data_IF_662840405813
#
_entry.id   IF_662840405813
#
_cell.length_a   1.000
_cell.length_b   1.000
_cell.length_c   1.000
_cell.angle_alpha   90.00
_cell.angle_beta   90.00
_cell.angle_gamma   90.00
#
_symmetry.space_group_name_H-M   'P 1'
#
loop_
_entity.id
_entity.type
_entity.pdbx_description
1 polymer ?
#
# COMPACT_ATOMS: atom_id res chain seq x y z
N UNK A 1 -2.27 39.08 -18.65
CA UNK A 1 -3.30 38.45 -17.65
C UNK A 1 -3.13 37.06 -17.58
N UNK A 2 -1.77 36.48 -17.55
CA UNK A 2 -1.93 34.86 -17.18
C UNK A 2 -1.22 34.91 -15.98
N UNK A 3 -0.82 35.85 -15.36
CA UNK A 3 0.07 35.57 -14.27
C UNK A 3 -0.88 35.46 -13.09
N UNK A 4 -2.14 36.18 -13.19
CA UNK A 4 -3.51 35.55 -12.11
C UNK A 4 -3.84 34.54 -11.80
N UNK A 5 -4.02 33.82 -12.81
CA UNK A 5 -3.95 32.24 -12.91
C UNK A 5 -2.78 31.56 -12.09
N UNK A 6 -1.89 31.67 -12.68
CA UNK A 6 -0.46 30.76 -11.78
C UNK A 6 -0.49 31.16 -10.39
N UNK A 7 -0.69 32.24 -10.41
CA UNK A 7 -0.86 32.64 -8.57
C UNK A 7 -1.64 31.83 -7.72
N UNK A 8 -3.08 31.90 -8.33
CA UNK A 8 -3.98 31.36 -7.95
C UNK A 8 -3.78 29.59 -7.71
N UNK A 9 -2.99 28.95 -8.75
CA UNK A 9 -2.65 27.28 -8.71
C UNK A 9 -1.68 27.39 -7.91
N UNK A 10 -0.47 28.61 -7.60
CA UNK A 10 0.85 28.25 -6.57
C UNK A 10 -0.04 28.45 -5.33
N UNK A 11 -0.88 29.23 -4.96
CA UNK A 11 -1.83 29.41 -4.00
C UNK A 11 -2.06 27.67 -3.22
N UNK A 12 -2.52 27.38 -4.05
CA UNK A 12 -3.76 26.18 -3.83
C UNK A 12 -3.09 24.94 -3.68
N UNK A 13 -1.41 24.62 -4.36
CA UNK A 13 -0.67 23.51 -4.03
C UNK A 13 0.32 23.74 -2.84
N UNK A 14 0.65 23.25 -2.19
CA UNK A 14 1.44 22.64 -1.06
C UNK A 14 1.59 21.40 -0.69
N UNK A 15 3.00 20.66 -0.55
CA UNK A 15 3.15 19.61 -0.40
C UNK A 15 2.42 18.83 1.17
N UNK A 16 2.24 19.64 1.83
CA UNK A 16 1.55 18.73 3.10
C UNK A 16 -0.10 19.48 3.11
N UNK A 17 -0.80 20.30 1.90
CA UNK A 17 -2.03 20.18 1.58
C UNK A 17 -2.39 19.09 0.95
N UNK A 18 -1.74 18.57 0.18
CA UNK A 18 -1.61 17.17 -0.46
C UNK A 18 -1.41 16.15 -0.13
N UNK A 19 -0.19 16.07 0.62
CA UNK A 19 -0.73 14.65 1.41
C UNK A 19 -1.72 14.58 2.47
N UNK A 20 -1.82 15.45 3.33
CA UNK A 20 -3.23 15.66 3.72
C UNK A 20 -4.59 14.78 2.82
N UNK A 21 -4.59 15.96 1.99
CA UNK A 21 -6.01 14.96 1.23
C UNK A 21 -5.46 14.16 0.40
N UNK A 22 -4.46 12.99 0.30
CA UNK A 22 -4.70 11.84 0.21
C UNK A 22 -4.72 11.02 1.22
N UNK A 23 -4.13 11.35 2.41
CA UNK A 23 -3.96 10.81 3.82
C UNK A 23 -5.48 10.47 4.04
N UNK A 24 -6.74 11.61 3.93
CA UNK A 24 -8.17 11.67 4.60
C UNK A 24 -9.02 11.18 2.94
N UNK A 25 -8.85 10.41 2.26
CA UNK A 25 -9.40 9.94 0.98
C UNK A 25 -10.54 9.19 1.86
N UNK A 26 -11.31 9.12 1.18
CA UNK A 26 -12.98 8.44 1.01
C UNK A 26 -13.30 7.55 0.45
N UNK A 27 -13.83 6.21 0.46
CA UNK A 27 -14.16 5.35 -0.73
C UNK A 27 -15.35 5.81 -1.30
N UNK A 28 -15.77 7.01 -1.59
CA UNK A 28 -17.32 7.31 -2.43
C UNK A 28 -16.30 8.25 -3.42
N UNK A 29 -17.03 7.99 -4.38
CA UNK A 29 -16.51 8.88 -5.92
C UNK A 29 -16.89 10.12 -5.64
N UNK A 30 -17.60 11.19 -4.91
CA UNK A 30 -17.07 12.56 -4.87
C UNK A 30 -15.88 12.82 -4.52
N UNK A 31 -15.24 11.99 -2.81
CA UNK A 31 -14.41 12.09 -3.05
C UNK A 31 -12.84 12.49 -3.50
N UNK A 32 -12.87 10.73 -4.23
CA UNK A 32 -12.21 10.31 -5.79
C UNK A 32 -11.73 11.12 -6.70
N UNK A 33 -13.47 11.75 -7.26
CA UNK A 33 -13.55 12.68 -8.36
C UNK A 33 -12.64 13.71 -7.65
N UNK A 34 -13.53 14.39 -7.34
CA UNK A 34 -12.14 15.69 -6.44
C UNK A 34 -11.23 15.71 -6.52
N UNK A 35 -10.59 14.66 -5.85
CA UNK A 35 -8.92 14.46 -5.60
C UNK A 35 -8.80 14.79 -7.03
N UNK A 36 -9.45 13.76 -8.19
CA UNK A 36 -8.87 13.57 -9.28
C UNK A 36 -8.57 15.06 -9.83
N UNK A 37 -9.72 15.86 -9.97
CA UNK A 37 -9.64 17.00 -10.29
C UNK A 37 -8.53 18.18 -9.71
N UNK A 38 -8.26 17.82 -8.74
CA UNK A 38 -7.26 18.65 -8.29
C UNK A 38 -5.90 18.55 -8.72
N UNK A 39 -5.46 16.90 -9.04
CA UNK A 39 -4.51 16.59 -9.60
C UNK A 39 -4.69 16.99 -10.91
N UNK A 40 -5.41 16.94 -12.00
CA UNK A 40 -5.48 17.13 -13.29
C UNK A 40 -5.28 18.61 -13.20
N UNK A 41 -5.63 19.87 -12.54
CA UNK A 41 -5.51 21.03 -12.44
C UNK A 41 -3.85 21.48 -12.08
N UNK A 42 -3.73 20.69 -11.51
CA UNK A 42 -2.19 20.75 -10.90
C UNK A 42 -0.96 20.22 -11.73
N UNK A 43 -1.22 19.04 -12.74
CA UNK A 43 -0.14 18.06 -13.12
C UNK A 43 0.43 18.84 -14.33
N UNK A 44 0.33 19.85 -14.67
CA UNK A 44 0.44 20.90 -15.94
C UNK A 44 2.15 21.73 -15.43
N UNK A 45 2.18 21.45 -13.95
CA UNK A 45 2.89 22.21 -13.68
C UNK A 45 4.00 21.51 -12.18
N UNK A 46 3.23 20.58 -12.11
CA UNK A 46 3.73 19.83 -11.14
C UNK A 46 3.79 18.39 -11.01
N UNK A 47 3.47 17.86 -12.04
CA UNK A 47 3.81 16.08 -12.08
C UNK A 47 4.48 15.44 -11.39
N UNK A 48 6.27 15.95 -11.43
CA UNK A 48 7.17 14.85 -11.30
C UNK A 48 6.81 15.32 -9.25
N UNK A 49 6.25 16.22 -8.64
CA UNK A 49 6.08 16.39 -7.17
C UNK A 49 4.52 15.68 -6.79
N UNK A 50 3.85 16.14 -7.44
CA UNK A 50 2.53 15.29 -7.09
C UNK A 50 3.05 13.76 -6.70
N UNK A 51 3.39 12.99 -8.14
CA UNK A 51 3.91 11.88 -7.84
C UNK A 51 4.41 11.21 -7.34
N UNK A 52 5.48 11.93 -6.94
CA UNK A 52 6.60 12.30 -5.74
C UNK A 52 5.61 11.71 -4.10
N UNK A 53 4.83 13.03 -3.65
CA UNK A 53 4.14 12.91 -2.42
C UNK A 53 2.86 11.79 -2.93
N UNK A 54 2.44 11.46 -3.82
CA UNK A 54 1.42 10.75 -3.86
C UNK A 54 2.49 8.61 -3.46
N UNK A 55 3.06 8.79 -4.30
CA UNK A 55 3.77 7.21 -3.77
C UNK A 55 4.88 7.47 -2.34
N UNK A 56 4.90 8.49 -1.76
CA UNK A 56 4.81 8.52 -0.09
C UNK A 56 4.10 7.92 0.29
N UNK A 57 2.95 8.71 -0.04
CA UNK A 57 1.43 8.69 1.23
C UNK A 57 0.90 6.99 0.80
N UNK A 58 1.08 6.55 -0.68
CA UNK A 58 0.99 5.12 -0.52
C UNK A 58 1.92 3.98 -0.33
N UNK A 59 3.12 4.48 0.10
CA UNK A 59 3.84 3.45 0.90
C UNK A 59 3.28 3.78 2.48
N UNK A 60 3.61 4.66 2.85
CA UNK A 60 2.87 4.94 4.45
C UNK A 60 1.51 4.21 4.82
N UNK A 61 0.83 4.12 3.26
CA UNK A 61 -1.05 3.29 3.98
C UNK A 61 -0.90 2.15 3.92
N UNK A 62 -2.33 2.28 4.84
CA UNK A 62 -2.75 0.03 4.88
C UNK A 62 -3.03 0.20 3.27
N UNK A 63 -3.61 -1.44 3.41
CA UNK A 63 -3.46 -2.16 2.12
C UNK A 63 -5.19 -0.98 1.77
N UNK A 64 -5.79 -0.97 2.11
CA UNK A 64 -7.48 -0.63 2.17
C UNK A 64 -7.32 1.03 1.10
N UNK A 65 -6.58 1.86 1.81
CA UNK A 65 -5.90 3.51 1.42
C UNK A 65 -5.33 3.17 0.40
N UNK A 66 -4.70 2.10 -0.07
CA UNK A 66 -3.65 1.75 -1.02
C UNK A 66 -4.78 1.87 -2.52
N UNK A 67 -5.71 0.79 -2.30
CA UNK A 67 -6.67 1.06 -3.19
C UNK A 67 -7.42 1.81 -3.96
N UNK A 68 -8.04 2.61 -2.85
CA UNK A 68 -8.69 4.09 -3.04
C UNK A 68 -7.44 5.00 -3.43
N UNK A 69 -6.66 5.28 -3.12
CA UNK A 69 -5.41 5.81 -4.23
C UNK A 69 -5.16 5.53 -5.61
N UNK A 70 -5.34 4.31 -5.65
CA UNK A 70 -5.01 3.45 -7.15
C UNK A 70 -6.62 3.63 -7.70
N UNK A 71 -7.75 3.31 -7.22
CA UNK A 71 -8.80 4.30 -8.00
C UNK A 71 -8.41 5.98 -8.68
N UNK A 72 -8.23 6.76 -7.65
CA UNK A 72 -7.60 8.24 -7.64
C UNK A 72 -6.99 8.04 -9.03
N UNK A 73 -5.72 7.42 -9.06
CA UNK A 73 -4.79 7.22 -9.72
C UNK A 73 -5.68 6.96 -11.25
N UNK A 74 -6.20 5.80 -11.44
CA UNK A 74 -7.09 5.74 -12.58
C UNK A 74 -7.69 6.78 -13.20
N UNK A 75 -8.82 7.27 -12.03
CA UNK A 75 -9.80 8.45 -12.40
C UNK A 75 -8.52 9.41 -13.29
N UNK A 76 -7.87 10.14 -12.64
CA UNK A 76 -6.73 10.89 -13.23
C UNK A 76 -6.38 10.65 -14.71
N UNK A 77 -5.81 9.58 -14.92
CA UNK A 77 -5.59 9.20 -15.95
C UNK A 77 -5.86 8.72 -17.29
N UNK A 78 -7.85 8.30 -16.59
CA UNK A 78 -8.49 8.05 -17.68
C UNK A 78 -8.86 9.73 -18.09
N UNK A 79 -9.36 10.92 -17.23
CA UNK A 79 -9.57 12.39 -17.50
C UNK A 79 -8.37 13.21 -17.83
N UNK A 80 -7.40 12.71 -17.85
CA UNK A 80 -6.10 13.49 -18.08
C UNK A 80 -6.09 13.31 -20.03
N UNK A 81 -6.55 12.10 -20.60
CA UNK A 81 -6.75 11.46 -21.53
C UNK A 81 -7.05 12.70 -22.76
N UNK A 82 -8.18 13.47 -21.82
CA UNK A 82 -8.73 14.24 -22.85
C UNK A 82 -8.65 15.66 -22.19
N UNK A 83 -8.30 16.06 -21.46
CA UNK A 83 -7.88 17.33 -20.64
C UNK A 83 -6.25 17.75 -20.81
N UNK A 84 -5.61 17.24 -20.78
CA UNK A 84 -4.11 17.43 -20.82
C UNK A 84 -3.70 17.17 -22.18
N UNK A 85 -2.58 18.02 -22.14
CA UNK A 85 -1.67 17.09 -23.35
C UNK A 85 -1.02 15.81 -23.53
N UNK A 86 -0.44 15.22 -24.75
CA UNK A 86 -0.48 13.81 -24.81
C UNK A 86 0.79 13.39 -23.67
N UNK A 87 2.12 14.48 -24.39
CA UNK A 87 2.98 14.86 -22.96
C UNK A 87 3.04 14.62 -21.89
N UNK A 88 2.08 15.32 -21.21
CA UNK A 88 1.98 15.41 -19.94
C UNK A 88 0.80 14.06 -19.33
N UNK A 89 0.41 13.68 -20.41
CA UNK A 89 -0.39 12.35 -19.88
C UNK A 89 0.91 11.42 -19.83
N UNK A 90 1.61 11.29 -20.85
CA UNK A 90 2.66 10.10 -20.86
C UNK A 90 3.80 10.11 -19.81
N UNK A 91 3.75 11.26 -19.18
CA UNK A 91 4.49 11.92 -18.60
C UNK A 91 4.06 10.99 -16.79
N UNK A 92 2.62 11.71 -16.61
CA UNK A 92 2.46 11.26 -15.33
C UNK A 92 1.85 9.82 -15.72
N UNK A 93 1.74 8.73 -16.42
CA UNK A 93 0.98 7.69 -16.50
C UNK A 93 2.39 7.06 -16.16
N UNK A 94 4.05 7.55 -16.84
CA UNK A 94 4.93 6.66 -16.71
C UNK A 94 5.33 6.88 -15.56
N UNK A 95 5.37 8.29 -14.61
CA UNK A 95 5.49 8.57 -12.67
C UNK A 95 5.05 8.00 -12.07
N UNK A 96 3.45 7.90 -12.46
CA UNK A 96 2.95 6.45 -11.53
C UNK A 96 3.43 5.29 -11.96
N UNK A 97 3.85 4.69 -12.61
CA UNK A 97 3.39 3.54 -13.19
C UNK A 97 4.96 3.48 -12.19
N UNK A 98 6.27 4.05 -12.64
CA UNK A 98 7.42 3.79 -11.99
C UNK A 98 7.21 3.75 -10.23
N UNK A 99 6.77 4.88 -10.28
CA UNK A 99 6.60 5.16 -8.69
C UNK A 99 5.76 4.38 -7.81
N UNK A 100 4.88 3.39 -8.37
CA UNK A 100 3.85 2.82 -7.72
C UNK A 100 4.67 1.01 -8.04
N UNK A 101 5.12 0.65 -9.06
CA UNK A 101 5.38 -0.92 -9.34
C UNK A 101 6.08 -1.54 -8.40
N UNK A 102 6.76 -0.89 -7.66
CA UNK A 102 7.50 -1.71 -6.12
C UNK A 102 6.89 -2.11 -5.31
N UNK A 103 5.92 -1.26 -5.04
CA UNK A 103 4.86 -1.33 -4.10
C UNK A 103 2.86 -2.31 -4.10
N UNK A 104 2.78 -2.25 -4.87
CA UNK A 104 1.96 -3.27 -5.66
C UNK A 104 1.80 -4.37 -4.51
N UNK A 105 2.97 -4.77 -4.46
CA UNK A 105 3.25 -6.27 -3.79
C UNK A 105 2.01 -7.09 -2.73
N UNK A 106 1.70 -5.53 -2.01
CA UNK A 106 1.07 -5.73 -1.13
C UNK A 106 -0.73 -6.03 -1.28
N UNK A 107 -0.88 -5.58 -2.46
CA UNK A 107 -2.47 -5.74 -3.12
C UNK A 107 -2.71 -6.95 -3.86
N UNK A 108 -1.73 -7.82 -4.19
CA UNK A 108 -1.22 -9.47 -4.47
C UNK A 108 -2.40 -10.26 -4.09
N UNK A 109 -3.17 -11.12 -4.61
CA UNK A 109 -4.73 -11.57 -4.19
C UNK A 109 -5.33 -11.08 -3.87
N UNK A 110 -5.66 -9.64 -3.73
CA UNK A 110 -7.09 -8.53 -3.57
C UNK A 110 -7.51 -8.17 -5.02
N UNK A 111 -8.47 -9.11 -5.46
CA UNK A 111 -9.85 -9.12 -6.29
C UNK A 111 -10.26 -7.88 -7.01
N UNK A 112 -10.16 -6.62 -5.97
CA UNK A 112 -10.61 -5.17 -6.75
C UNK A 112 -9.22 -4.92 -7.12
N UNK A 113 -7.99 -5.54 -6.88
CA UNK A 113 -6.81 -4.91 -7.59
C UNK A 113 -6.57 -5.81 -8.54
N UNK A 114 -6.97 -6.94 -8.80
CA UNK A 114 -6.91 -8.02 -10.38
C UNK A 114 -8.29 -7.48 -10.99
N UNK A 115 -9.28 -7.00 -10.77
CA UNK A 115 -10.09 -6.45 -11.83
C UNK A 115 -9.76 -5.03 -12.65
N UNK A 116 -8.91 -4.28 -11.05
CA UNK A 116 -8.14 -2.49 -11.74
C UNK A 116 -7.23 -2.94 -13.08
N UNK A 117 -6.52 -4.05 -12.71
CA UNK A 117 -5.33 -4.42 -13.92
C UNK A 117 -5.92 -4.50 -15.00
N UNK A 118 -7.26 -5.10 -14.92
CA UNK A 118 -7.79 -5.48 -16.34
C UNK A 118 -8.70 -4.36 -17.12
N UNK A 119 -9.37 -3.53 -16.01
CA UNK A 119 -9.36 -1.69 -16.47
C UNK A 119 -8.28 -1.31 -17.00
N UNK A 120 -7.30 -0.97 -16.38
CA UNK A 120 -5.99 -0.71 -17.03
C UNK A 120 -5.27 -1.08 -18.61
N UNK A 121 -5.57 -2.65 -18.42
CA UNK A 121 -5.26 -3.33 -19.92
C UNK A 121 -6.59 -2.88 -21.08
N UNK A 122 -7.53 -3.11 -20.38
CA UNK A 122 -9.06 -2.92 -21.58
C UNK A 122 -9.06 -1.17 -21.96
N UNK A 123 -8.31 0.00 -20.80
CA UNK A 123 -8.04 1.20 -21.41
C UNK A 123 -6.91 1.40 -21.41
N UNK A 124 -5.72 0.60 -22.10
CA UNK A 124 -5.06 1.20 -22.19
C UNK A 124 -4.53 2.36 -21.70
N UNK A 125 -3.98 2.29 -19.83
CA UNK A 125 -3.74 2.93 -19.31
C UNK A 125 -2.26 2.45 -19.40
N UNK A 126 -1.80 1.67 -18.73
CA UNK A 126 -0.53 1.37 -19.34
C UNK A 126 -0.12 -0.05 -20.21
N UNK A 127 0.64 -0.08 -20.73
CA UNK A 127 1.41 -1.15 -21.91
C UNK A 127 1.14 -2.66 -21.38
N UNK A 128 0.70 -3.23 -22.45
CA UNK A 128 0.70 -4.59 -21.87
C UNK A 128 2.13 -5.11 -21.59
N UNK A 129 3.46 -4.77 -21.69
CA UNK A 129 4.38 -5.45 -21.13
C UNK A 129 4.32 -5.29 -19.91
N UNK A 130 4.05 -3.78 -19.36
CA UNK A 130 3.97 -3.24 -18.06
C UNK A 130 2.79 -4.65 -17.06
N UNK A 131 1.71 -4.83 -17.50
CA UNK A 131 1.01 -5.02 -17.23
C UNK A 131 1.05 -6.82 -17.13
N UNK A 132 1.61 -7.54 -18.01
CA UNK A 132 2.13 -8.38 -18.22
C UNK A 132 3.08 -8.90 -17.07
N UNK A 133 3.88 -8.23 -16.65
CA UNK A 133 5.14 -7.95 -15.48
C UNK A 133 4.53 -7.98 -14.79
N UNK A 134 3.82 -7.33 -14.03
CA UNK A 134 3.11 -6.83 -12.72
C UNK A 134 1.98 -8.58 -12.20
N UNK A 135 1.52 -9.20 -13.69
CA UNK A 135 1.18 -10.64 -13.64
C UNK A 135 1.73 -11.49 -13.18
N UNK A 136 3.49 -11.58 -13.96
CA UNK A 136 3.60 -12.89 -13.51
C UNK A 136 4.69 -12.51 -11.97
N UNK A 137 4.77 -11.45 -11.41
CA UNK A 137 4.99 -10.93 -10.10
C UNK A 137 4.29 -11.35 -9.20
N UNK A 138 2.74 -10.95 -9.43
CA UNK A 138 1.52 -11.46 -8.33
C UNK A 138 1.66 -13.08 -8.52
N UNK A 139 1.37 -13.86 -9.84
CA UNK A 139 1.55 -14.95 -9.95
C UNK A 139 2.81 -15.43 -8.86
N UNK A 140 3.69 -15.15 -9.14
CA UNK A 140 5.14 -15.64 -8.62
C UNK A 140 5.09 -16.03 -6.92
N UNK A 141 4.53 -14.76 -6.39
CA UNK A 141 4.67 -14.22 -5.69
C UNK A 141 3.21 -14.87 -4.67
N UNK A 142 1.88 -15.52 -5.25
CA UNK A 142 0.98 -16.11 -4.56
C UNK A 142 1.34 -17.45 -4.55
N UNK A 143 2.13 -18.09 -5.88
CA UNK A 143 2.59 -19.71 -6.10
C UNK A 143 3.42 -19.70 -4.50
N UNK A 144 5.01 -18.58 -4.32
CA UNK A 144 5.35 -19.05 -3.41
C UNK A 144 4.84 -18.58 -1.88
N UNK A 145 3.60 -17.43 -1.77
CA UNK A 145 2.91 -17.74 -0.31
C UNK A 145 2.15 -18.66 -0.16
N UNK A 146 1.66 -19.30 -1.19
CA UNK A 146 0.71 -21.30 -0.77
C UNK A 146 1.94 -21.78 -0.62
N UNK A 147 3.02 -21.92 -1.30
CA UNK A 147 4.21 -22.83 -0.67
C UNK A 147 4.52 -22.94 0.70
N UNK A 148 4.74 -21.25 1.34
CA UNK A 148 4.92 -21.35 2.39
C UNK A 148 3.93 -21.55 3.53
N UNK A 149 2.92 -21.36 3.41
CA UNK A 149 1.25 -21.50 3.88
C UNK A 149 0.98 -23.05 3.84
N UNK A 150 1.45 -23.82 3.31
CA UNK A 150 1.98 -25.54 2.75
C UNK A 150 3.19 -25.72 4.22
N UNK A 151 4.09 -25.36 4.08
CA UNK A 151 5.22 -26.06 4.26
C UNK A 151 4.54 -25.46 6.42
N UNK A 152 4.26 -24.06 6.81
CA UNK A 152 3.59 -24.21 7.83
C UNK A 152 2.71 -24.82 8.36
N UNK A 153 1.79 -25.32 7.77
CA UNK A 153 0.73 -26.55 8.20
C UNK A 153 1.90 -27.64 8.63
N UNK A 154 2.59 -27.85 7.95
CA UNK A 154 3.34 -29.02 8.31
C UNK A 154 4.02 -29.09 9.52
N UNK A 155 4.66 -28.08 9.35
CA UNK A 155 5.15 -27.18 10.80
C UNK A 155 4.68 -27.53 12.36
N UNK A 156 3.26 -27.44 11.79
CA UNK A 156 2.29 -27.57 12.54
C UNK A 156 1.76 -28.29 12.85
N UNK A 157 1.81 -29.42 12.36
CA UNK A 157 1.48 -30.95 12.08
C UNK A 157 2.32 -31.45 13.37
N UNK A 158 3.54 -31.42 12.33
CA UNK A 158 4.57 -31.65 13.36
C UNK A 158 4.88 -31.56 14.91
N UNK A 159 4.50 -30.29 15.28
CA UNK A 159 4.56 -30.03 16.74
C UNK A 159 3.66 -30.50 17.20
N UNK A 160 2.00 -30.81 16.64
CA UNK A 160 0.95 -31.59 17.37
C UNK A 160 1.77 -32.80 17.23
N UNK A 161 2.09 -33.73 16.52
CA UNK A 161 2.24 -35.22 16.32
C UNK A 161 3.20 -35.60 17.92
N UNK A 162 4.47 -34.66 17.64
CA UNK A 162 5.54 -34.31 19.09
C UNK A 162 5.04 -34.39 19.98
N UNK A 163 4.07 -33.45 20.33
CA UNK A 163 3.43 -33.22 21.53
C UNK A 163 1.98 -34.20 22.16
N UNK A 164 1.88 -34.95 20.92
CA UNK A 164 0.62 -36.13 21.36
C UNK A 164 1.95 -37.34 21.93
N UNK A 165 2.82 -37.40 20.96
CA UNK A 165 4.02 -38.28 21.22
C UNK A 165 5.09 -38.46 22.93
N UNK A 166 4.85 -37.36 23.30
CA UNK A 166 5.72 -36.70 24.55
C UNK A 166 4.27 -37.35 25.73
N UNK A 167 3.02 -36.67 25.85
CA UNK A 167 2.11 -37.35 26.33
C UNK A 167 2.57 -38.95 26.57
N UNK A 168 2.74 -39.88 25.89
CA UNK A 168 2.71 -41.42 26.03
C UNK A 168 4.25 -41.96 26.54
N UNK A 169 4.71 -41.77 27.58
CA UNK A 169 5.59 -42.09 28.46
C UNK A 169 6.88 -42.48 28.06
N UNK A 170 7.73 -41.71 27.76
CA UNK A 170 8.88 -41.32 27.14
C UNK A 170 9.87 -41.11 28.32
N UNK A 171 11.07 -41.49 28.28
CA UNK A 171 12.27 -41.29 29.18
C UNK A 171 12.73 -40.00 29.03
N UNK A 172 12.54 -39.16 30.42
CA UNK A 172 12.98 -37.91 31.25
C UNK A 172 14.30 -37.33 29.64
N UNK A 173 15.06 -38.09 29.36
CA UNK A 173 16.25 -37.45 28.21
C UNK A 173 15.73 -37.37 27.02
N UNK A 174 15.06 -38.01 26.46
CA UNK A 174 14.23 -38.06 25.27
C UNK A 174 13.15 -36.99 25.49
N UNK A 175 12.76 -37.06 26.39
CA UNK A 175 11.10 -35.82 26.61
C UNK A 175 12.11 -34.57 26.61
N UNK A 176 13.40 -33.93 27.23
CA UNK A 176 13.79 -32.99 26.73
C UNK A 176 14.68 -32.58 25.79
N UNK A 177 14.84 -33.96 24.67
CA UNK A 177 15.19 -33.62 23.34
C UNK A 177 13.94 -33.40 22.53
N UNK A 178 12.94 -33.88 22.76
CA UNK A 178 11.59 -33.99 22.16
C UNK A 178 10.92 -32.33 22.25
N UNK A 179 11.35 -31.72 23.85
CA UNK A 179 11.38 -30.45 24.21
C UNK A 179 11.86 -29.60 23.36
N UNK A 180 13.35 -29.89 23.38
CA UNK A 180 13.95 -28.93 22.38
C UNK A 180 14.02 -29.02 21.08
N UNK A 181 13.09 -29.60 20.32
CA UNK A 181 12.26 -29.75 19.15
C UNK A 181 11.39 -28.75 19.11
N UNK A 182 10.93 -28.97 19.29
CA UNK A 182 9.52 -28.72 19.78
C UNK A 182 9.72 -26.82 19.67
N UNK A 183 10.68 -26.35 20.48
CA UNK A 183 10.50 -25.27 20.33
C UNK A 183 11.35 -24.60 19.43
N UNK A 184 11.96 -24.85 18.46
CA UNK A 184 12.78 -25.18 17.12
C UNK A 184 11.60 -24.94 15.95
N UNK A 185 11.03 -25.42 15.90
CA UNK A 185 10.12 -25.57 15.45
C UNK A 185 9.08 -24.39 15.27
N UNK A 186 8.55 -23.76 16.71
CA UNK A 186 7.63 -22.87 17.23
C UNK A 186 8.32 -21.61 16.85
N UNK A 187 9.88 -21.08 16.83
CA UNK A 187 10.83 -20.46 16.75
C UNK A 187 10.43 -20.15 14.98
N UNK A 188 10.63 -21.41 14.01
CA UNK A 188 10.61 -21.63 12.46
C UNK A 188 9.11 -21.28 11.78
N UNK A 189 7.90 -21.81 12.62
CA UNK A 189 6.50 -21.03 12.77
C UNK A 189 6.50 -19.25 12.92
N UNK A 190 6.96 -19.26 14.22
CA UNK A 190 6.73 -17.20 13.73
C UNK A 190 7.15 -17.47 12.62
N UNK A 191 8.58 -17.58 12.60
CA UNK A 191 9.16 -16.92 11.41
C UNK A 191 8.43 -16.56 10.03
N UNK A 192 7.69 -18.28 9.68
CA UNK A 192 6.90 -18.01 8.87
C UNK A 192 5.42 -16.60 8.96
N UNK A 193 4.97 -16.87 9.87
CA UNK A 193 3.79 -16.07 10.22
C UNK A 193 4.11 -15.02 9.57
N UNK A 194 5.14 -14.00 10.33
CA UNK A 194 6.04 -12.86 10.21
C UNK A 194 6.26 -12.87 8.64
N UNK A 195 6.66 -13.95 7.75
CA UNK A 195 6.77 -13.76 6.19
C UNK A 195 5.43 -13.99 5.68
N UNK A 196 4.62 -14.37 6.14
CA UNK A 196 2.94 -14.13 5.39
C UNK A 196 2.31 -12.82 5.48
N UNK A 197 2.27 -12.28 6.61
CA UNK A 197 1.97 -11.07 7.05
C UNK A 197 1.97 -9.85 6.34
N UNK A 198 3.59 -9.94 6.02
CA UNK A 198 4.04 -8.93 5.59
C UNK A 198 4.78 -7.85 6.37
N UNK A 199 5.59 -7.04 6.16
CA UNK A 199 5.74 -5.73 7.27
C UNK A 199 4.28 -5.47 6.81
N UNK A 200 3.62 -5.39 8.02
CA UNK A 200 2.29 -4.56 8.39
C UNK A 200 2.90 -3.60 9.43
N UNK A 201 3.82 -3.11 9.31
CA UNK A 201 4.43 -1.50 9.66
C UNK A 201 3.42 -0.33 9.10
N UNK A 202 2.56 -0.30 8.88
CA UNK A 202 1.59 0.62 8.53
C UNK A 202 0.70 1.01 9.25
N UNK A 203 0.21 0.09 10.00
CA UNK A 203 -0.65 0.71 11.44
C UNK A 203 0.33 2.01 11.95
N UNK A 204 -0.05 3.38 11.50
CA UNK A 204 0.49 4.50 12.60
C UNK A 204 -0.10 4.46 13.60
N UNK A 205 0.22 4.82 14.80
CA UNK A 205 -0.29 4.22 16.22
C UNK A 205 -1.17 5.32 16.10
N UNK A 206 -2.57 5.27 16.10
CA UNK A 206 -3.41 6.32 15.93
C UNK A 206 -3.04 6.52 18.04
N UNK A 207 -3.28 8.07 18.22
CA UNK A 207 -3.32 8.64 19.44
C UNK A 207 -2.25 9.20 20.33
N UNK A 208 -1.65 10.15 20.32
CA UNK A 208 -0.80 10.39 21.50
C UNK A 208 -2.21 11.40 21.44
N UNK A 209 -2.66 11.34 23.03
CA UNK A 209 -3.56 12.80 23.22
C UNK A 209 -2.33 13.70 23.58
N UNK A 210 -2.91 15.05 22.94
CA UNK A 210 -2.10 16.17 23.14
C UNK A 210 -1.95 16.42 24.71
N UNK A 211 -1.78 16.10 25.55
CA UNK A 211 -1.69 17.01 27.01
C UNK A 211 -0.51 18.30 27.17
N UNK A 212 -0.86 18.55 27.52
CA UNK A 212 -0.56 20.35 28.07
C UNK A 212 0.89 20.98 27.26
N UNK A 213 0.70 22.28 27.56
CA UNK A 213 1.60 23.37 27.97
C UNK A 213 1.46 24.42 27.32
N UNK A 214 0.61 25.14 27.76
CA UNK A 214 0.81 26.52 27.91
C UNK A 214 -0.29 27.41 28.38
N UNK A 215 -0.74 27.24 29.84
CA UNK A 215 -1.93 28.49 30.44
C UNK A 215 -0.92 29.58 29.92
N UNK A 216 -1.96 30.68 29.64
CA UNK A 216 -1.55 31.90 29.79
C UNK A 216 -3.12 32.69 29.85
N UNK A 217 -3.39 33.18 31.53
CA UNK A 217 -4.54 33.81 31.73
C UNK A 217 -4.41 34.80 31.64
N UNK A 218 -5.60 35.94 31.22
CA UNK A 218 -5.93 37.46 32.10
C UNK A 218 -4.66 38.46 31.45
N UNK A 219 -5.56 39.55 30.76
CA UNK A 219 -5.96 40.56 30.35
C UNK A 219 -5.11 41.95 30.67
N UNK A 220 -4.56 43.08 30.29
CA UNK A 220 -4.32 44.19 30.92
C UNK A 220 -4.49 44.89 29.86
N UNK A 221 -5.13 45.83 29.41
CA UNK A 221 -5.29 47.44 28.58
C UNK A 221 -5.15 47.43 27.43
#
# INVERSE_FOLDING_TARGET
MAESGEHRARLRYSRANFQRRLSTIQPNLESIQSLAQFILFMAPTFASSLVQEWVQVFTESDRERRLHLLYVANEVLQHARHRLPVSTLEQLASLFFAGLENHLDVLFGDERFEKLMDVWQSRQVFTEEQLDRLRRRMKERLEWRARVQDAGKHIEAAIASLKDSESREVSDAQARNVEGVVIKLEEALQLVKRYLDGPDECASPEGRPNEDGSKSETAFV
#
